data_IF_448425660532
#
_entry.id   IF_448425660532
#
_cell.length_a   1.000
_cell.length_b   1.000
_cell.length_c   1.000
_cell.angle_alpha   90.00
_cell.angle_beta   90.00
_cell.angle_gamma   90.00
#
_symmetry.space_group_name_H-M   'P 1'
#
loop_
_entity.id
_entity.type
_entity.pdbx_description
1 polymer ?
#
# COMPACT_ATOMS: atom_id res chain seq x y z
N UNK A 1 7.13 32.98 33.81
CA UNK A 1 8.13 34.14 34.35
C UNK A 1 7.95 35.55 33.98
N UNK A 2 8.58 36.47 34.90
CA UNK A 2 8.00 37.63 35.01
C UNK A 2 9.02 38.61 34.54
N UNK A 3 8.96 39.35 33.18
CA UNK A 3 10.15 40.12 32.54
C UNK A 3 9.99 41.74 32.62
N UNK A 4 8.57 41.84 33.02
CA UNK A 4 7.67 43.04 33.43
C UNK A 4 9.20 44.24 34.58
N UNK A 5 9.17 45.51 34.51
CA UNK A 5 10.35 46.21 35.19
C UNK A 5 11.90 45.32 34.87
N UNK A 6 12.00 44.26 34.75
CA UNK A 6 13.33 43.74 34.30
C UNK A 6 14.17 45.09 33.57
N UNK A 7 15.81 45.28 33.76
CA UNK A 7 16.65 46.11 32.91
C UNK A 7 17.26 44.79 32.20
N UNK A 8 16.99 45.78 31.09
CA UNK A 8 18.15 44.88 30.07
C UNK A 8 19.06 46.19 29.28
N UNK A 9 19.98 45.84 28.78
CA UNK A 9 20.93 46.41 27.73
C UNK A 9 20.50 46.44 26.36
N UNK A 10 20.26 46.44 25.66
CA UNK A 10 20.55 46.79 23.93
C UNK A 10 21.90 47.47 23.33
N UNK A 11 22.50 46.45 22.66
CA UNK A 11 23.60 47.33 21.89
C UNK A 11 23.65 48.41 21.34
N UNK A 12 22.71 49.37 20.80
CA UNK A 12 22.27 50.25 20.10
C UNK A 12 22.07 51.18 20.79
N UNK A 13 20.44 51.05 22.18
CA UNK A 13 19.56 51.83 22.83
C UNK A 13 19.91 51.77 24.07
N UNK A 14 21.02 51.30 24.42
CA UNK A 14 21.87 51.11 25.62
C UNK A 14 20.58 50.91 27.07
N UNK A 15 20.57 51.12 28.21
CA UNK A 15 19.56 50.59 28.54
C UNK A 15 18.36 50.67 28.77
N UNK A 16 17.48 49.88 28.64
CA UNK A 16 16.43 50.08 29.42
C UNK A 16 15.37 48.67 30.04
N UNK A 17 13.97 49.20 30.14
CA UNK A 17 13.01 48.39 31.20
C UNK A 17 12.06 47.89 30.58
N UNK A 18 11.73 46.75 30.59
CA UNK A 18 10.87 45.86 29.47
C UNK A 18 9.10 46.66 30.40
N UNK A 19 8.59 47.03 29.28
CA UNK A 19 7.05 47.32 30.11
C UNK A 19 6.02 46.43 29.51
N UNK A 20 6.08 45.38 28.47
CA UNK A 20 5.42 44.54 28.42
C UNK A 20 5.98 43.55 27.24
N UNK A 21 5.42 42.27 27.52
CA UNK A 21 5.89 40.83 26.49
C UNK A 21 4.62 40.03 26.24
N UNK A 22 4.76 39.31 25.52
CA UNK A 22 4.34 38.05 25.13
C UNK A 22 4.66 37.14 24.26
N UNK A 23 4.25 36.39 23.59
CA UNK A 23 4.93 34.92 23.01
C UNK A 23 5.75 35.61 22.00
N UNK A 24 5.42 36.54 21.16
CA UNK A 24 6.06 36.93 20.21
C UNK A 24 6.49 37.79 20.08
N UNK A 25 6.51 38.89 20.88
CA UNK A 25 7.32 40.21 21.13
C UNK A 25 7.26 40.62 22.55
N UNK A 26 8.23 41.72 22.59
CA UNK A 26 8.49 42.35 23.92
C UNK A 26 9.13 43.69 23.80
N UNK A 27 8.58 44.64 24.85
CA UNK A 27 8.14 45.82 24.23
C UNK A 27 9.45 46.73 25.91
N UNK A 28 10.22 47.81 25.16
CA UNK A 28 11.06 47.58 26.38
C UNK A 28 11.17 49.68 26.14
N UNK A 29 10.64 50.01 26.80
CA UNK A 29 11.18 51.30 27.11
C UNK A 29 12.66 52.03 27.52
N UNK A 30 13.28 52.29 26.58
CA UNK A 30 14.67 53.24 26.56
C UNK A 30 14.13 54.59 27.19
N UNK A 31 15.54 55.66 27.22
CA UNK A 31 15.45 56.95 27.85
C UNK A 31 14.73 57.82 27.10
N UNK A 32 14.16 57.52 25.83
CA UNK A 32 13.76 58.65 24.72
C UNK A 32 12.26 57.75 24.41
N UNK A 33 11.72 56.71 23.70
CA UNK A 33 10.78 56.06 23.09
C UNK A 33 10.99 54.62 23.45
N UNK A 34 9.71 53.87 23.37
CA UNK A 34 9.52 52.28 23.52
C UNK A 34 9.64 51.40 22.09
N UNK A 35 10.77 50.83 22.15
CA UNK A 35 10.91 49.85 21.07
C UNK A 35 10.12 48.51 21.10
N UNK A 36 9.58 47.46 19.85
CA UNK A 36 9.38 46.36 20.21
C UNK A 36 10.20 45.77 19.76
N UNK A 37 10.74 44.64 19.65
CA UNK A 37 11.95 43.40 19.24
C UNK A 37 10.66 42.12 19.49
N UNK A 38 11.45 40.77 18.43
CA UNK A 38 10.82 40.30 18.26
C UNK A 38 11.15 38.87 19.53
N UNK A 39 10.14 38.22 20.69
CA UNK A 39 10.84 37.34 21.73
C UNK A 39 10.70 36.05 21.05
N UNK A 40 11.30 34.85 21.64
CA UNK A 40 12.67 35.57 22.34
C UNK A 40 13.71 35.73 21.61
N UNK A 41 14.06 35.59 20.70
CA UNK A 41 15.00 35.76 19.63
C UNK A 41 15.89 36.98 19.70
N UNK A 42 15.49 38.13 20.27
CA UNK A 42 16.19 39.59 20.48
C UNK A 42 17.22 39.14 21.66
N UNK A 43 16.76 38.17 22.70
CA UNK A 43 17.76 38.28 23.59
C UNK A 43 18.92 36.96 23.31
N UNK A 44 20.20 37.58 23.66
CA UNK A 44 21.64 36.66 22.87
C UNK A 44 22.63 37.40 22.37
N UNK A 45 21.60 37.94 20.98
CA UNK A 45 22.26 38.86 19.65
C UNK A 45 22.05 40.20 20.10
N UNK A 46 21.26 40.64 20.27
CA UNK A 46 20.55 42.29 20.69
C UNK A 46 20.64 42.94 21.94
N UNK A 47 19.87 41.87 23.19
CA UNK A 47 19.65 42.49 24.45
C UNK A 47 20.38 41.16 25.20
N UNK A 48 20.55 42.27 26.49
CA UNK A 48 21.26 41.36 27.80
C UNK A 48 20.53 41.68 28.67
N UNK A 49 20.05 40.73 29.54
CA UNK A 49 19.19 40.93 30.68
C UNK A 49 20.19 40.81 31.95
N UNK A 50 19.89 41.99 32.71
CA UNK A 50 20.83 42.00 34.00
C UNK A 50 21.17 41.10 34.79
N UNK A 51 19.23 40.60 35.29
CA UNK A 51 18.85 39.49 36.51
C UNK A 51 19.27 38.17 35.86
N UNK A 52 20.35 37.84 36.33
CA UNK A 52 20.96 36.26 36.52
C UNK A 52 20.25 35.45 36.73
N UNK A 53 19.41 35.17 36.99
CA UNK A 53 18.22 33.97 37.63
C UNK A 53 17.13 34.00 36.01
N UNK A 54 16.77 35.48 35.78
CA UNK A 54 15.99 34.87 34.88
C UNK A 54 16.69 35.28 33.44
N UNK A 55 17.88 35.63 33.20
CA UNK A 55 18.50 35.30 32.31
C UNK A 55 19.17 34.42 32.08
N UNK A 56 19.07 33.07 33.23
CA UNK A 56 19.21 31.71 32.56
C UNK A 56 17.52 30.93 32.46
N UNK A 57 16.61 31.55 32.76
CA UNK A 57 15.73 30.92 32.43
C UNK A 57 15.08 31.27 30.86
N UNK A 58 15.66 32.42 30.48
CA UNK A 58 15.40 32.66 28.93
C UNK A 58 16.32 32.04 28.07
N UNK A 59 17.83 31.80 28.72
CA UNK A 59 18.88 30.68 27.64
C UNK A 59 17.68 29.48 27.67
N UNK A 60 17.14 28.82 28.70
CA UNK A 60 16.62 27.75 28.79
C UNK A 60 15.45 27.44 27.48
N UNK A 61 14.74 28.73 27.12
CA UNK A 61 13.86 29.24 26.53
C UNK A 61 14.11 28.89 24.94
N UNK A 62 15.24 29.71 24.57
CA UNK A 62 16.05 30.48 23.62
C UNK A 62 16.67 28.96 23.53
N UNK A 63 17.26 27.86 23.87
CA UNK A 63 17.62 26.51 23.44
C UNK A 63 16.56 25.51 23.45
N UNK A 64 15.19 25.57 23.85
CA UNK A 64 14.44 24.63 23.50
C UNK A 64 13.70 25.08 22.34
N UNK A 65 13.62 26.62 21.91
CA UNK A 65 12.96 26.87 20.74
C UNK A 65 13.88 26.91 19.45
N UNK A 66 15.34 27.00 20.16
CA UNK A 66 16.25 26.63 18.59
C UNK A 66 16.04 24.94 18.41
N UNK A 67 16.24 24.19 19.59
CA UNK A 67 15.96 23.18 19.22
C UNK A 67 14.68 22.28 18.57
N UNK A 68 13.85 22.85 18.84
CA UNK A 68 12.12 22.47 18.31
C UNK A 68 12.36 23.06 16.79
N UNK A 69 13.09 24.08 16.39
CA UNK A 69 12.97 24.27 14.62
C UNK A 69 13.78 23.36 14.32
N UNK A 70 15.00 23.14 14.49
CA UNK A 70 15.84 22.17 13.70
C UNK A 70 15.12 21.07 13.87
N UNK A 71 14.47 20.72 15.09
CA UNK A 71 13.66 19.45 14.62
C UNK A 71 12.73 19.08 13.75
N UNK A 72 12.24 20.28 13.64
CA UNK A 72 10.84 20.93 12.19
C UNK A 72 11.92 20.55 10.92
N UNK A 73 13.21 21.34 10.95
CA UNK A 73 13.68 21.36 9.91
C UNK A 73 14.18 19.52 9.80
N UNK A 74 14.49 19.39 10.25
CA UNK A 74 14.88 17.65 10.24
C UNK A 74 13.91 17.38 9.53
N UNK A 75 12.89 17.17 9.99
CA UNK A 75 11.40 16.55 9.69
C UNK A 75 10.80 16.71 8.54
N UNK A 76 11.01 17.93 8.07
CA UNK A 76 10.89 18.55 6.54
C UNK A 76 11.71 18.23 5.35
N UNK A 77 13.18 17.68 6.22
CA UNK A 77 14.28 17.39 5.05
C UNK A 77 13.71 16.24 5.02
N UNK A 78 13.63 15.19 6.28
CA UNK A 78 13.47 13.95 5.59
C UNK A 78 12.32 13.53 4.91
N UNK A 79 11.20 14.11 5.29
CA UNK A 79 10.07 13.95 4.14
C UNK A 79 10.29 14.69 2.66
N UNK A 80 10.91 15.37 2.70
CA UNK A 80 11.42 15.93 1.11
C UNK A 80 12.23 14.77 0.55
N UNK A 81 13.64 14.32 1.41
CA UNK A 81 13.98 12.88 0.68
C UNK A 81 12.84 11.69 0.64
N UNK A 82 12.20 11.68 1.18
CA UNK A 82 11.07 10.58 1.50
C UNK A 82 10.16 10.78 0.16
N UNK A 83 9.54 12.11 -0.03
CA UNK A 83 9.24 12.50 -1.20
C UNK A 83 10.03 12.29 -2.61
N UNK A 84 11.58 11.94 -2.63
CA UNK A 84 11.95 11.98 -3.94
C UNK A 84 12.50 10.62 -4.29
N UNK A 85 12.41 10.07 -3.34
CA UNK A 85 12.51 8.43 -3.50
C UNK A 85 11.62 7.90 -3.79
N UNK A 86 10.51 7.95 -3.36
CA UNK A 86 9.39 7.73 -3.64
C UNK A 86 8.65 8.30 -5.03
N UNK A 87 9.52 9.61 -5.80
CA UNK A 87 9.05 9.73 -7.16
C UNK A 87 9.86 9.00 -7.73
N UNK A 88 11.49 8.75 -7.34
CA UNK A 88 11.96 8.04 -8.20
C UNK A 88 11.91 6.68 -8.33
N UNK A 89 11.19 6.03 -7.29
CA UNK A 89 10.60 4.74 -7.40
C UNK A 89 9.51 4.62 -8.29
N UNK A 90 8.39 5.69 -8.38
CA UNK A 90 7.40 5.51 -9.19
C UNK A 90 7.77 5.83 -10.40
N UNK A 91 8.90 6.43 -10.84
CA UNK A 91 9.28 6.88 -12.25
C UNK A 91 9.73 5.63 -12.87
N UNK A 92 10.48 4.85 -11.73
CA UNK A 92 11.28 3.28 -11.87
C UNK A 92 10.14 2.58 -12.33
N UNK A 93 8.68 2.34 -11.80
CA UNK A 93 8.18 1.58 -11.71
C UNK A 93 7.26 1.62 -13.35
N UNK A 94 7.35 3.17 -13.61
CA UNK A 94 6.92 3.34 -14.78
C UNK A 94 7.08 2.75 -15.95
N UNK A 95 8.52 3.22 -16.27
CA UNK A 95 9.21 2.67 -17.05
C UNK A 95 9.59 0.85 -17.08
N UNK A 96 9.26 0.46 -16.30
CA UNK A 96 9.31 -1.40 -16.18
C UNK A 96 7.76 -1.58 -16.54
N UNK A 97 7.20 -0.70 -16.16
CA UNK A 97 5.18 -1.21 -16.32
C UNK A 97 4.90 -0.88 -18.24
N UNK A 98 5.70 0.27 -18.85
CA UNK A 98 5.64 0.69 -19.82
C UNK A 98 6.20 -0.74 -20.66
N UNK A 99 7.82 -1.56 -20.69
CA UNK A 99 7.94 -2.56 -21.49
C UNK A 99 7.60 -3.83 -21.12
N UNK A 100 6.89 -3.98 -20.47
CA UNK A 100 5.82 -4.82 -19.94
C UNK A 100 5.76 -5.77 -21.15
N UNK A 101 5.93 -6.76 -21.33
CA UNK A 101 5.23 -7.52 -22.58
C UNK A 101 4.18 -8.99 -22.07
N UNK A 102 2.64 -8.92 -22.12
CA UNK A 102 1.81 -9.31 -21.67
C UNK A 102 2.34 -11.07 -21.69
N UNK A 103 2.46 -11.89 -20.86
CA UNK A 103 2.14 -13.07 -21.00
C UNK A 103 1.40 -13.65 -20.79
N UNK A 104 0.99 -15.25 -21.45
CA UNK A 104 -0.44 -15.72 -21.73
C UNK A 104 -0.56 -16.42 -20.24
N UNK A 105 0.16 -16.94 -19.41
CA UNK A 105 -0.23 -17.39 -18.22
C UNK A 105 0.25 -16.94 -17.14
N UNK A 106 -0.35 -15.03 -17.04
CA UNK A 106 -0.30 -13.87 -15.96
C UNK A 106 -0.58 -13.92 -14.99
N UNK A 107 -1.64 -14.87 -14.84
CA UNK A 107 -2.81 -14.90 -13.74
C UNK A 107 -2.21 -15.99 -12.69
N UNK A 108 -2.85 -15.84 -11.11
CA UNK A 108 -2.67 -16.91 -10.46
C UNK A 108 -3.83 -17.17 -9.54
N UNK A 109 -3.22 -18.45 -9.71
CA UNK A 109 -4.47 -19.19 -8.67
C UNK A 109 -4.11 -19.79 -7.33
N UNK A 110 -4.73 -19.40 -6.37
CA UNK A 110 -4.02 -19.84 -4.90
C UNK A 110 -5.07 -20.74 -4.42
N UNK A 111 -4.51 -21.63 -3.58
CA UNK A 111 -4.93 -22.62 -2.94
C UNK A 111 -4.99 -21.82 -1.22
N UNK A 112 -6.48 -21.30 -0.50
CA UNK A 112 -6.31 -21.13 0.72
C UNK A 112 -7.06 -22.30 1.32
N UNK A 113 -5.94 -22.47 2.86
CA UNK A 113 -6.49 -22.75 3.72
C UNK A 113 -7.16 -22.49 4.86
N UNK A 114 -8.17 -23.37 5.30
CA UNK A 114 -9.69 -22.58 6.43
C UNK A 114 -9.01 -21.57 7.33
N UNK A 115 -7.67 -21.00 7.52
CA UNK A 115 -6.77 -19.66 8.26
C UNK A 115 -6.91 -18.57 7.51
N UNK A 116 -6.03 -19.13 6.15
CA UNK A 116 -6.18 -17.96 4.89
C UNK A 116 -7.42 -17.16 4.33
N UNK A 117 -8.61 -18.24 4.25
CA UNK A 117 -9.78 -17.82 3.96
C UNK A 117 -10.08 -16.56 4.39
N UNK A 118 -10.40 -16.24 5.78
CA UNK A 118 -10.80 -15.43 6.06
C UNK A 118 -9.47 -14.20 6.85
N UNK A 119 -8.40 -14.43 6.53
CA UNK A 119 -7.27 -13.36 6.41
C UNK A 119 -7.32 -12.92 5.18
N UNK A 120 -7.49 -14.10 3.97
CA UNK A 120 -7.38 -13.27 2.36
C UNK A 120 -8.46 -12.50 2.07
N UNK A 121 -9.91 -12.17 2.73
CA UNK A 121 -10.65 -11.70 2.19
C UNK A 121 -10.83 -10.47 2.81
N UNK A 122 -10.34 -10.14 4.69
CA UNK A 122 -9.89 -9.25 5.64
C UNK A 122 -9.32 -8.22 5.13
N UNK A 123 -7.59 -8.90 4.79
CA UNK A 123 -6.80 -7.98 4.25
C UNK A 123 -6.06 -7.82 2.85
N UNK A 124 -7.09 -8.60 1.68
CA UNK A 124 -7.08 -8.22 0.77
C UNK A 124 -5.81 -8.63 -0.04
N UNK A 125 -4.92 -9.65 0.46
CA UNK A 125 -4.05 -10.03 -0.28
C UNK A 125 -3.71 -11.70 0.98
N UNK A 126 -3.15 -11.88 -0.24
CA UNK A 126 -2.03 -13.55 -0.10
C UNK A 126 -0.39 -13.35 0.14
N UNK A 127 -0.37 -14.52 0.89
CA UNK A 127 1.31 -15.10 1.05
C UNK A 127 1.87 -15.87 -0.06
N UNK A 128 2.55 -15.34 -0.58
CA UNK A 128 3.38 -16.51 -2.01
C UNK A 128 4.01 -17.74 -1.54
N UNK A 129 4.18 -17.55 -0.06
CA UNK A 129 5.13 -18.51 0.56
C UNK A 129 6.51 -18.31 0.37
N UNK A 130 7.05 -19.64 1.29
CA UNK A 130 8.58 -19.05 1.67
C UNK A 130 9.38 -20.81 0.82
N UNK A 131 10.47 -20.23 0.24
CA UNK A 131 11.14 -21.56 -0.53
C UNK A 131 11.67 -22.10 0.46
N UNK A 132 11.72 -23.28 0.27
CA UNK A 132 11.94 -24.59 1.18
C UNK A 132 13.19 -24.80 1.06
N UNK A 133 14.14 -24.61 -0.04
CA UNK A 133 15.30 -25.53 -0.03
C UNK A 133 16.73 -24.34 -1.41
N UNK A 134 17.70 -24.89 -1.13
CA UNK A 134 18.73 -23.75 -1.72
C UNK A 134 18.89 -22.91 -0.75
N UNK A 135 19.75 -21.65 -1.80
CA UNK A 135 20.85 -20.85 -0.93
C UNK A 135 19.62 -19.71 -0.39
N UNK A 136 18.90 -19.96 -0.99
CA UNK A 136 17.51 -18.87 -1.00
C UNK A 136 16.60 -19.40 0.23
N UNK A 137 16.32 -20.55 0.79
CA UNK A 137 15.86 -21.12 1.56
C UNK A 137 15.14 -20.17 2.46
N UNK A 138 13.49 -19.79 3.15
CA UNK A 138 13.48 -19.05 4.16
C UNK A 138 12.69 -17.77 3.47
N UNK A 139 13.62 -17.27 2.23
CA UNK A 139 13.39 -16.28 1.69
C UNK A 139 11.60 -16.25 1.25
N UNK A 140 10.80 -15.28 0.99
CA UNK A 140 9.67 -15.26 0.43
C UNK A 140 9.67 -15.64 -1.04
N UNK A 141 8.83 -15.72 -1.40
CA UNK A 141 8.68 -16.49 -3.11
C UNK A 141 8.39 -15.12 -4.14
N UNK A 142 9.05 -14.93 -5.27
CA UNK A 142 8.49 -13.94 -5.60
C UNK A 142 7.67 -14.56 -6.77
N UNK A 143 6.44 -13.69 -6.83
CA UNK A 143 5.48 -14.09 -8.18
C UNK A 143 5.41 -13.39 -9.33
N UNK A 144 7.17 -13.49 -10.01
CA UNK A 144 7.75 -12.93 -10.80
C UNK A 144 6.82 -12.82 -12.32
N UNK A 145 5.59 -13.75 -12.52
CA UNK A 145 4.85 -13.29 -13.67
C UNK A 145 3.86 -12.25 -13.52
N UNK A 146 3.20 -11.98 -11.99
CA UNK A 146 2.51 -11.18 -11.53
C UNK A 146 2.82 -10.06 -12.25
N UNK A 147 2.01 -9.16 -12.33
CA UNK A 147 2.10 -7.77 -13.18
C UNK A 147 0.48 -6.52 -12.73
N UNK A 148 0.54 -5.91 -12.53
CA UNK A 148 -0.63 -4.74 -13.08
C UNK A 148 -2.12 -5.41 -14.03
N UNK A 149 -2.02 -6.29 -14.55
CA UNK A 149 -2.81 -6.91 -15.54
C UNK A 149 -3.15 -8.50 -15.17
N UNK A 150 -2.56 -8.62 -13.94
CA UNK A 150 -2.80 -10.07 -13.03
C UNK A 150 -3.93 -10.18 -11.86
N UNK A 151 -4.50 -10.98 -11.98
CA UNK A 151 -5.37 -11.25 -10.95
C UNK A 151 -5.46 -12.58 -10.15
N UNK A 152 -5.33 -12.49 -8.74
CA UNK A 152 -5.37 -13.48 -8.05
C UNK A 152 -6.72 -14.55 -7.61
N UNK A 153 -7.10 -15.39 -7.79
CA UNK A 153 -8.04 -16.48 -7.93
C UNK A 153 -7.83 -17.45 -6.76
N UNK A 154 -8.64 -17.16 -5.88
CA UNK A 154 -8.99 -17.65 -4.44
C UNK A 154 -9.47 -18.90 -4.55
N UNK A 155 -9.61 -20.23 -4.27
CA UNK A 155 -9.90 -21.66 -4.58
C UNK A 155 -9.18 -22.29 -3.01
N UNK A 156 -10.61 -22.89 -2.60
CA UNK A 156 -10.27 -24.64 -1.72
C UNK A 156 -11.30 -25.20 -1.60
N UNK A 157 -10.77 -26.41 -1.41
CA UNK A 157 -11.25 -27.92 -0.65
C UNK A 157 -11.55 -28.12 0.68
N UNK A 158 -12.99 -28.19 0.26
CA UNK A 158 -13.33 -28.47 1.89
C UNK A 158 -12.68 -29.74 2.69
N UNK A 159 -12.79 -29.78 3.73
CA UNK A 159 -11.79 -30.70 4.63
C UNK A 159 -12.11 -32.27 4.51
N UNK A 160 -13.00 -32.92 3.79
CA UNK A 160 -13.71 -34.12 3.68
C UNK A 160 -13.51 -34.27 2.00
N UNK A 161 -13.36 -33.34 1.04
CA UNK A 161 -14.19 -33.43 -0.34
C UNK A 161 -12.92 -34.02 -1.13
N UNK A 162 -13.11 -34.16 -2.58
CA UNK A 162 -11.90 -34.77 -3.46
C UNK A 162 -11.44 -33.52 -3.60
N UNK A 163 -10.22 -33.18 -4.50
CA UNK A 163 -9.54 -32.50 -5.23
C UNK A 163 -10.37 -31.85 -6.33
N UNK A 164 -11.27 -33.04 -7.30
CA UNK A 164 -12.24 -32.38 -8.09
C UNK A 164 -13.33 -31.72 -7.59
N UNK A 165 -13.61 -31.18 -6.70
CA UNK A 165 -14.46 -30.61 -6.14
C UNK A 165 -14.44 -29.17 -5.28
N UNK A 166 -12.98 -28.95 -6.19
CA UNK A 166 -12.11 -27.63 -5.88
C UNK A 166 -13.08 -26.23 -6.26
N UNK A 167 -13.69 -25.55 -5.14
CA UNK A 167 -14.83 -24.35 -5.41
C UNK A 167 -13.78 -23.18 -5.53
N UNK A 168 -14.16 -22.21 -6.37
CA UNK A 168 -13.50 -20.91 -6.35
C UNK A 168 -14.55 -19.63 -5.30
N UNK A 169 -13.51 -19.19 -4.27
CA UNK A 169 -14.22 -18.52 -2.79
C UNK A 169 -14.04 -17.08 -3.70
N UNK A 170 -13.64 -16.84 -4.72
CA UNK A 170 -13.37 -15.23 -4.57
C UNK A 170 -11.98 -14.74 -5.88
N UNK A 171 -12.32 -13.74 -6.48
CA UNK A 171 -11.08 -13.35 -6.75
C UNK A 171 -10.87 -11.95 -6.78
N UNK A 172 -9.78 -11.58 -6.83
CA UNK A 172 -9.38 -9.86 -7.15
C UNK A 172 -8.04 -9.41 -7.83
N UNK A 173 -8.13 -8.07 -8.63
CA UNK A 173 -7.44 -8.00 -9.35
C UNK A 173 -5.64 -7.02 -8.49
N UNK A 174 -4.83 -7.43 -9.01
CA UNK A 174 -3.18 -7.15 -8.40
C UNK A 174 -3.36 -5.75 -8.47
N UNK A 175 -2.61 -5.30 -7.17
CA UNK A 175 -2.80 -3.57 -7.04
C UNK A 175 -2.12 -3.17 -8.43
N UNK A 176 -2.35 -1.62 -8.17
CA UNK A 176 -1.80 -1.37 -9.99
C UNK A 176 -0.43 -0.73 -10.05
N UNK A 177 0.21 -0.59 -8.36
CA UNK A 177 1.98 -0.54 -8.54
C UNK A 177 2.89 -1.64 -8.16
N UNK A 178 1.78 -3.09 -8.24
CA UNK A 178 2.37 -4.28 -8.22
C UNK A 178 3.15 -4.34 -9.00
N UNK A 179 4.27 -5.03 -9.29
CA UNK A 179 5.22 -5.61 -9.97
C UNK A 179 5.74 -6.95 -9.01
N UNK A 180 5.33 -8.28 -9.70
CA UNK A 180 5.91 -9.75 -8.62
C UNK A 180 7.36 -9.63 -8.59
N UNK A 181 7.86 -9.40 -9.70
CA UNK A 181 9.53 -9.17 -9.99
C UNK A 181 10.28 -8.99 -8.37
N UNK A 182 9.69 -7.70 -8.31
CA UNK A 182 10.07 -6.59 -7.21
C UNK A 182 9.72 -6.88 -5.84
N UNK A 183 8.74 -7.55 -5.68
CA UNK A 183 8.59 -8.06 -4.82
C UNK A 183 9.03 -8.78 -3.54
N UNK A 184 9.56 -8.58 -2.30
CA UNK A 184 10.85 -8.93 -1.60
C UNK A 184 9.71 -9.22 -0.37
N UNK A 185 8.86 -9.13 0.18
CA UNK A 185 8.27 -9.37 1.77
C UNK A 185 6.95 -10.56 1.00
N UNK A 186 7.22 -10.83 -0.14
CA UNK A 186 6.13 -12.48 -0.64
C UNK A 186 4.59 -11.84 -0.52
N UNK A 187 4.13 -10.89 -0.08
CA UNK A 187 2.80 -10.37 -0.49
C UNK A 187 2.27 -9.50 -1.39
N UNK A 188 1.09 -10.33 -1.85
CA UNK A 188 0.48 -9.97 -3.57
C UNK A 188 -0.49 -8.93 -2.83
N UNK A 189 -0.78 -7.50 -3.03
CA UNK A 189 -1.92 -7.28 -2.61
C UNK A 189 -3.20 -6.72 -3.52
N UNK A 190 -3.87 -6.57 -3.25
CA UNK A 190 -5.10 -6.47 -4.23
C UNK A 190 -5.46 -5.24 -4.55
N UNK A 191 -5.82 -4.64 -5.89
CA UNK A 191 -6.51 -3.44 -6.01
C UNK A 191 -7.45 -2.87 -5.23
N UNK A 192 -7.78 -2.07 -4.81
CA UNK A 192 -8.81 -0.80 -4.13
C UNK A 192 -10.52 -0.85 -5.08
N UNK A 193 -10.18 -1.51 -6.06
CA UNK A 193 -11.74 -1.39 -6.74
C UNK A 193 -12.13 -3.18 -6.96
N UNK A 194 -11.49 -3.56 -7.97
CA UNK A 194 -11.74 -4.80 -8.69
C UNK A 194 -11.05 -6.12 -7.58
N UNK A 195 -12.33 -6.46 -7.05
CA UNK A 195 -12.43 -7.27 -5.54
C UNK A 195 -13.88 -8.02 -5.66
N UNK A 196 -14.13 -9.30 -5.31
CA UNK A 196 -14.90 -9.90 -5.51
C UNK A 196 -14.90 -11.06 -4.83
N UNK A 197 -16.01 -11.08 -3.84
CA UNK A 197 -15.66 -12.64 -2.57
C UNK A 197 -17.59 -13.34 -3.34
N UNK A 198 -17.34 -14.65 -3.08
CA UNK A 198 -18.78 -15.13 -3.50
C UNK A 198 -18.63 -15.96 -2.32
N UNK A 199 -20.49 -15.93 -1.92
CA UNK A 199 -21.12 -16.46 -0.85
C UNK A 199 -21.03 -18.06 -1.11
N UNK A 200 -21.01 -19.01 0.18
CA UNK A 200 -20.72 -20.32 -0.21
C UNK A 200 -21.91 -20.87 -1.48
N UNK A 201 -22.93 -20.15 -1.88
CA UNK A 201 -23.87 -20.69 -2.46
C UNK A 201 -23.81 -20.21 -3.74
N UNK A 202 -22.99 -19.10 -4.30
CA UNK A 202 -22.21 -18.83 -5.33
C UNK A 202 -21.01 -19.51 -5.49
N UNK A 203 -20.28 -19.94 -4.57
CA UNK A 203 -19.11 -20.79 -4.75
C UNK A 203 -18.86 -21.91 -5.31
N UNK A 204 -20.51 -22.75 -4.74
CA UNK A 204 -20.38 -24.31 -5.37
C UNK A 204 -21.14 -24.34 -6.46
N UNK A 205 -21.91 -23.37 -7.32
CA UNK A 205 -22.05 -23.14 -8.58
C UNK A 205 -20.36 -22.94 -9.39
N UNK A 206 -19.59 -22.68 -8.50
CA UNK A 206 -18.03 -22.04 -9.79
C UNK A 206 -16.86 -23.22 -9.13
N UNK A 207 -17.14 -24.58 -9.62
CA UNK A 207 -15.99 -25.33 -9.79
C UNK A 207 -14.68 -25.36 -10.65
N UNK A 208 -13.69 -25.15 -9.97
CA UNK A 208 -12.30 -24.61 -10.53
C UNK A 208 -12.06 -25.36 -11.67
N UNK A 209 -12.20 -26.70 -11.57
CA UNK A 209 -11.86 -27.71 -13.13
C UNK A 209 -12.75 -27.65 -13.76
N UNK A 210 -13.72 -26.96 -14.10
CA UNK A 210 -14.79 -25.95 -14.91
C UNK A 210 -13.90 -25.76 -16.64
N UNK A 211 -12.86 -24.93 -15.67
CA UNK A 211 -11.73 -24.12 -16.41
C UNK A 211 -10.73 -24.40 -16.28
N UNK A 212 -10.03 -24.99 -15.33
CA UNK A 212 -8.39 -25.33 -15.72
C UNK A 212 -8.16 -26.91 -16.00
N UNK A 213 -7.25 -26.59 -17.04
CA UNK A 213 -6.59 -28.39 -17.23
C UNK A 213 -5.43 -28.55 -17.27
N UNK A 214 -5.05 -29.51 -16.59
CA UNK A 214 -3.74 -29.86 -16.83
C UNK A 214 -3.15 -30.12 -18.60
N UNK A 215 -3.01 -29.54 -19.55
CA UNK A 215 -2.79 -30.27 -21.11
C UNK A 215 -1.65 -31.44 -20.38
N UNK A 216 -0.74 -31.77 -20.12
CA UNK A 216 0.32 -32.79 -19.73
C UNK A 216 -0.57 -33.87 -18.76
N UNK A 217 -1.60 -33.96 -18.39
CA UNK A 217 -2.40 -34.56 -17.97
C UNK A 217 -3.70 -34.34 -17.58
N UNK A 218 -4.49 -34.35 -18.95
CA UNK A 218 -5.63 -33.69 -19.20
C UNK A 218 -6.94 -34.34 -18.23
N UNK A 219 -6.64 -35.77 -18.06
CA UNK A 219 -7.33 -36.38 -17.11
C UNK A 219 -7.65 -36.98 -15.93
N UNK A 220 -6.55 -35.87 -15.45
CA UNK A 220 -6.15 -35.52 -13.86
C UNK A 220 -6.20 -34.42 -13.42
N UNK A 221 -7.17 -34.10 -12.33
CA UNK A 221 -7.54 -33.07 -11.49
C UNK A 221 -6.77 -33.33 -10.13
N UNK A 222 -5.89 -32.62 -10.74
CA UNK A 222 -4.13 -32.71 -9.26
C UNK A 222 -3.70 -31.67 -8.86
N UNK A 223 -4.04 -30.85 -7.49
CA UNK A 223 -3.06 -29.99 -7.32
C UNK A 223 -1.85 -29.61 -7.01
N UNK A 224 -0.83 -31.04 -6.86
CA UNK A 224 0.09 -31.58 -6.37
C UNK A 224 0.56 -30.62 -5.21
N UNK A 225 1.58 -29.71 -5.60
CA UNK A 225 2.52 -29.04 -5.04
C UNK A 225 2.61 -27.49 -4.85
N UNK A 226 2.55 -26.68 -4.11
CA UNK A 226 2.71 -25.31 -4.28
C UNK A 226 1.23 -24.61 -3.53
N UNK A 227 1.59 -23.70 -3.59
CA UNK A 227 0.24 -22.71 -2.82
C UNK A 227 -0.54 -21.74 -3.59
N UNK A 228 0.22 -21.35 -4.66
CA UNK A 228 0.03 -21.19 -6.15
C UNK A 228 0.04 -21.84 -7.42
N UNK A 229 -0.34 -21.52 -8.88
CA UNK A 229 -0.03 -21.71 -9.54
C UNK A 229 -0.33 -20.42 -10.55
N UNK A 230 0.27 -20.10 -11.30
CA UNK A 230 -0.28 -19.62 -12.65
C UNK A 230 -0.88 -20.52 -13.52
N UNK A 231 -1.79 -19.51 -14.59
CA UNK A 231 -2.73 -20.66 -15.63
C UNK A 231 -3.39 -19.21 -16.03
N UNK A 232 -3.65 -19.34 -17.56
CA UNK A 232 -4.38 -18.58 -18.43
C UNK A 232 -5.12 -17.69 -18.25
N UNK A 233 -4.69 -16.61 -18.48
CA UNK A 233 -5.37 -15.22 -18.86
C UNK A 233 -7.15 -15.08 -19.91
N UNK A 234 -7.46 -15.93 -20.58
CA UNK A 234 -7.76 -16.85 -20.70
C UNK A 234 -9.39 -17.61 -19.80
N UNK A 235 -8.82 -18.10 -19.43
CA UNK A 235 -9.84 -18.80 -18.20
C UNK A 235 -9.69 -18.01 -16.84
N UNK A 236 -9.17 -17.34 -16.81
CA UNK A 236 -9.81 -16.04 -15.59
C UNK A 236 -10.66 -14.97 -16.19
N UNK A 237 -10.61 -14.62 -17.52
CA UNK A 237 -11.86 -13.96 -18.38
C UNK A 237 -13.19 -14.76 -18.22
N UNK A 238 -12.87 -15.89 -18.25
CA UNK A 238 -14.17 -17.03 -18.51
C UNK A 238 -14.80 -17.04 -17.09
N UNK A 239 -14.26 -17.08 -16.09
CA UNK A 239 -14.37 -16.88 -14.44
C UNK A 239 -15.07 -15.47 -14.07
N UNK A 240 -14.38 -14.73 -14.53
CA UNK A 240 -14.98 -13.35 -13.64
C UNK A 240 -16.22 -13.46 -15.08
N UNK A 241 -16.14 -13.51 -16.08
CA UNK A 241 -17.76 -13.48 -16.96
C UNK A 241 -18.70 -14.34 -16.30
N UNK A 242 -18.76 -15.36 -15.80
CA UNK A 242 -19.38 -16.69 -15.62
C UNK A 242 -19.95 -15.86 -14.04
N UNK A 243 -18.84 -15.36 -12.75
CA UNK A 243 -19.20 -14.90 -11.88
C UNK A 243 -20.29 -13.56 -11.85
N UNK A 244 -20.11 -12.90 -13.62
CA UNK A 244 -20.70 -11.68 -13.50
C UNK A 244 -22.39 -11.77 -13.64
N UNK A 245 -22.77 -13.29 -14.12
CA UNK A 245 -23.31 -13.68 -14.77
C UNK A 245 -24.53 -14.40 -13.55
N UNK A 246 -23.78 -14.95 -12.23
CA UNK A 246 -23.90 -15.66 -11.36
C UNK A 246 -24.17 -14.49 -9.98
N UNK A 247 -23.97 -13.37 -9.82
CA UNK A 247 -24.45 -12.31 -8.91
C UNK A 247 -25.74 -11.98 -9.33
N UNK A 248 -26.41 -12.24 -8.31
CA UNK A 248 -27.98 -11.73 -8.37
C UNK A 248 -28.27 -10.59 -7.47
N UNK A 249 -27.13 -9.67 -6.96
CA UNK A 249 -27.42 -8.39 -6.69
C UNK A 249 -27.14 -7.40 -7.57
N UNK A 250 -27.88 -6.38 -8.19
CA UNK A 250 -27.65 -5.39 -9.09
C UNK A 250 -26.48 -4.99 -9.00
N UNK A 251 -25.87 -4.44 -7.98
CA UNK A 251 -24.56 -3.61 -7.41
C UNK A 251 -23.38 -4.21 -7.90
N UNK A 252 -23.53 -5.68 -7.21
CA UNK A 252 -22.11 -6.81 -7.20
C UNK A 252 -22.02 -6.89 -8.42
N UNK A 253 -23.12 -7.38 -9.30
CA UNK A 253 -22.78 -7.72 -10.65
C UNK A 253 -22.48 -6.66 -11.43
N UNK A 254 -22.93 -5.15 -11.59
CA UNK A 254 -22.11 -4.26 -12.02
C UNK A 254 -20.89 -4.08 -11.76
N UNK A 255 -20.39 -4.45 -10.20
CA UNK A 255 -18.89 -4.64 -10.12
C UNK A 255 -18.09 -5.42 -11.05
N UNK A 256 -18.83 -6.83 -11.07
CA UNK A 256 -18.61 -8.26 -11.63
C UNK A 256 -17.97 -7.89 -13.39
N UNK A 257 -19.15 -7.10 -13.43
CA UNK A 257 -18.95 -6.53 -14.53
C UNK A 257 -18.19 -5.82 -15.18
N UNK A 258 -17.64 -4.64 -14.48
CA UNK A 258 -16.90 -3.68 -14.68
C UNK A 258 -15.30 -4.12 -14.41
N UNK A 259 -15.22 -5.16 -13.50
CA UNK A 259 -14.02 -6.04 -13.02
C UNK A 259 -13.77 -6.85 -14.21
N UNK A 260 -15.11 -7.73 -15.27
CA UNK A 260 -14.75 -8.34 -16.37
C UNK A 260 -14.13 -8.00 -17.34
N UNK A 261 -14.68 -6.71 -17.60
CA UNK A 261 -14.23 -5.67 -18.79
C UNK A 261 -12.90 -5.09 -18.83
N UNK A 262 -12.69 -4.20 -17.24
CA UNK A 262 -11.14 -4.25 -16.83
C UNK A 262 -9.79 -5.11 -17.34
N UNK A 263 -10.77 -5.93 -16.89
CA UNK A 263 -9.23 -7.14 -17.22
C UNK A 263 -9.31 -7.73 -18.60
N UNK A 264 -9.86 -7.55 -19.02
CA UNK A 264 -10.22 -8.29 -20.85
C UNK A 264 -9.55 -6.54 -21.69
N UNK A 265 -9.83 -5.76 -21.17
CA UNK A 265 -8.95 -4.31 -21.79
C UNK A 265 -7.33 -4.41 -21.16
N UNK A 266 -7.39 -5.07 -19.97
CA UNK A 266 -5.95 -5.01 -19.60
C UNK A 266 -4.68 -6.24 -20.27
N UNK A 267 -6.02 -7.08 -20.24
CA UNK A 267 -4.84 -8.51 -21.15
C UNK A 267 -5.16 -8.46 -22.55
N UNK A 268 -5.86 -7.72 -23.01
CA UNK A 268 -6.39 -7.49 -24.31
C UNK A 268 -6.98 -8.89 -24.98
N UNK A 269 -7.88 -9.02 -24.16
CA UNK A 269 -9.00 -9.68 -24.55
C UNK A 269 -10.26 -9.35 -25.03
N UNK A 270 -10.74 -9.92 -26.81
CA UNK A 270 -12.04 -9.74 -27.14
C UNK A 270 -12.81 -10.58 -26.19
N UNK A 271 -13.99 -9.76 -25.24
CA UNK A 271 -15.42 -10.48 -24.99
C UNK A 271 -16.09 -11.24 -25.52
N UNK A 272 -16.35 -10.98 -27.17
CA UNK A 272 -16.74 -11.82 -27.91
C UNK A 272 -16.15 -12.88 -28.31
N UNK A 273 -15.02 -13.09 -28.41
CA UNK A 273 -14.37 -14.11 -28.49
C UNK A 273 -13.82 -14.82 -27.80
N UNK A 274 -14.50 -14.83 -26.58
CA UNK A 274 -14.10 -15.58 -25.37
C UNK A 274 -14.56 -17.00 -25.64
N UNK A 275 -13.41 -18.21 -25.39
CA UNK A 275 -13.76 -19.22 -25.86
C UNK A 275 -15.11 -20.11 -24.66
N UNK A 276 -15.80 -21.01 -24.94
CA UNK A 276 -16.41 -21.81 -23.09
C UNK A 276 -15.17 -22.34 -22.53
N UNK A 277 -15.80 -22.32 -21.32
CA UNK A 277 -14.69 -23.22 -20.06
C UNK A 277 -14.21 -24.58 -20.77
N UNK A 278 -13.17 -25.51 -20.89
CA UNK A 278 -12.95 -26.64 -21.41
C UNK A 278 -11.97 -27.12 -20.83
N UNK A 279 -12.34 -26.98 -19.25
CA UNK A 279 -11.10 -27.52 -18.40
C UNK A 279 -11.74 -28.62 -18.04
N UNK A 280 -10.66 -29.60 -17.22
CA UNK A 280 -11.01 -31.03 -16.72
C UNK A 280 -12.52 -31.41 -16.94
N UNK A 281 -13.45 -31.16 -15.98
CA UNK A 281 -14.40 -31.78 -15.57
C UNK A 281 -15.12 -31.35 -16.98
N UNK A 282 -14.81 -30.68 -17.94
CA UNK A 282 -15.69 -30.70 -19.26
C UNK A 282 -15.55 -31.44 -20.10
N UNK A 283 -14.35 -32.74 -20.32
CA UNK A 283 -13.52 -33.06 -21.01
C UNK A 283 -13.85 -34.49 -20.53
N UNK A 284 -14.36 -34.68 -19.20
CA UNK A 284 -14.97 -36.17 -19.14
C UNK A 284 -16.53 -36.79 -19.46
#
# INVERSE_FOLDING_TARGET
>A
MNLINKKVTHKLFGIGSIVKYNDSSIEIHFASENKKFVFPDVFGKHLKLHDKSVAHSLEKIIEKKEMEHNEEERKKEEEKKLQRKNQELRWGLEKLMKNHKLHSESQMVFWCDTEEQNSSFLEWKVFSGVIKSGNNKGKPTKPIRLHQNSAVLLTAIDSSMPEKDRRILGVYMVNEDFIGKLCEDGYIPAHSKYRLQLTEQESDQMPFWKYYVNERSSQKMTWNTGKYRYFDNLWMAQILLDIAELKSDPKERELAQQFFEHFCKMNLITAEELPKPNGALMRM
#
